data_IF_083745219060
#
_entry.id   IF_083745219060
#
_cell.length_a   1.000
_cell.length_b   1.000
_cell.length_c   1.000
_cell.angle_alpha   90.00
_cell.angle_beta   90.00
_cell.angle_gamma   90.00
#
_symmetry.space_group_name_H-M   'P 1'
#
loop_
_entity.id
_entity.type
_entity.pdbx_description
1 polymer ?
#
# COMPACT_ATOMS: atom_id res chain seq x y z
N UNK A 1 -16.53 55.02 -19.69
CA UNK A 1 -17.73 54.02 -20.32
C UNK A 1 -16.57 53.36 -21.75
N UNK A 2 -16.56 52.42 -21.67
CA UNK A 2 -15.95 51.87 -23.06
C UNK A 2 -15.39 50.47 -23.04
N UNK A 3 -15.91 48.97 -23.67
CA UNK A 3 -15.33 48.16 -24.13
C UNK A 3 -14.16 47.90 -25.34
N UNK A 4 -13.30 47.42 -25.58
CA UNK A 4 -13.16 45.27 -25.92
C UNK A 4 -12.89 44.36 -25.13
N UNK A 5 -13.16 43.30 -24.89
CA UNK A 5 -13.43 42.06 -25.19
C UNK A 5 -12.40 41.73 -26.38
N UNK A 6 -11.66 40.70 -26.13
CA UNK A 6 -10.55 39.88 -26.87
C UNK A 6 -11.17 38.45 -26.88
N UNK A 7 -11.39 37.62 -27.78
CA UNK A 7 -11.96 36.21 -28.19
C UNK A 7 -10.88 35.73 -27.98
N UNK A 8 -10.03 34.80 -27.28
CA UNK A 8 -8.81 33.33 -28.06
C UNK A 8 -9.70 32.27 -28.67
N UNK A 9 -9.11 32.33 -29.50
CA UNK A 9 -9.44 31.43 -30.27
C UNK A 9 -8.95 30.20 -30.31
N UNK A 10 -10.08 29.28 -29.58
CA UNK A 10 -9.86 27.33 -29.96
C UNK A 10 -9.94 26.96 -31.08
N UNK A 11 -8.97 26.64 -31.92
CA UNK A 11 -9.00 26.00 -33.35
C UNK A 11 -9.90 24.53 -32.81
N UNK A 12 -11.05 24.08 -33.01
CA UNK A 12 -11.75 22.99 -33.29
C UNK A 12 -11.01 22.05 -34.29
N UNK A 13 -10.08 21.38 -33.75
CA UNK A 13 -9.96 19.95 -34.19
C UNK A 13 -11.40 18.99 -34.70
N UNK A 14 -12.06 18.50 -35.36
CA UNK A 14 -12.82 17.79 -35.89
C UNK A 14 -12.55 16.12 -35.54
N UNK A 15 -13.09 15.01 -34.47
CA UNK A 15 -12.27 14.29 -34.07
C UNK A 15 -12.68 13.25 -35.52
N UNK A 16 -11.78 12.40 -35.93
CA UNK A 16 -11.56 11.16 -36.95
C UNK A 16 -12.46 10.46 -36.94
N UNK A 17 -13.50 10.41 -38.20
CA UNK A 17 -14.78 9.42 -38.67
C UNK A 17 -14.58 8.07 -38.32
N UNK A 18 -15.37 7.22 -38.12
CA UNK A 18 -15.13 6.01 -37.11
C UNK A 18 -15.25 5.43 -38.69
N UNK A 19 -14.55 4.08 -38.38
CA UNK A 19 -14.07 3.13 -39.90
C UNK A 19 -15.61 2.40 -39.90
N UNK A 20 -16.23 2.34 -41.21
CA UNK A 20 -16.96 1.52 -41.81
C UNK A 20 -16.95 -0.42 -41.28
N UNK A 21 -18.01 -0.85 -40.77
CA UNK A 21 -18.11 -2.33 -40.57
C UNK A 21 -18.59 -2.69 -41.67
N UNK A 22 -17.86 -4.36 -41.79
CA UNK A 22 -18.25 -4.72 -42.92
C UNK A 22 -20.02 -5.57 -43.08
N UNK A 23 -20.69 -5.82 -43.67
CA UNK A 23 -22.12 -6.21 -43.37
C UNK A 23 -21.69 -7.49 -42.89
N UNK A 24 -23.11 -7.93 -42.22
CA UNK A 24 -23.04 -9.48 -41.40
C UNK A 24 -23.04 -10.09 -42.36
N UNK A 25 -22.49 -11.70 -42.32
CA UNK A 25 -22.94 -12.78 -42.91
C UNK A 25 -22.68 -13.56 -41.61
N UNK A 26 -23.54 -15.01 -41.98
CA UNK A 26 -24.42 -15.43 -41.16
C UNK A 26 -23.75 -16.84 -40.40
N UNK A 27 -24.10 -17.17 -39.44
CA UNK A 27 -24.13 -18.79 -38.45
C UNK A 27 -22.76 -19.24 -38.04
N UNK A 28 -22.30 -20.42 -37.53
CA UNK A 28 -22.73 -20.21 -35.77
C UNK A 28 -21.33 -20.98 -35.07
N UNK A 29 -20.94 -20.56 -33.56
CA UNK A 29 -20.10 -21.06 -33.19
C UNK A 29 -19.84 -20.49 -32.02
N UNK A 30 -20.24 -21.05 -31.32
CA UNK A 30 -20.43 -21.29 -29.52
C UNK A 30 -18.78 -20.14 -29.28
N UNK A 31 -18.97 -19.32 -28.78
CA UNK A 31 -18.27 -18.39 -28.33
C UNK A 31 -18.85 -18.15 -27.04
N UNK A 32 -18.42 -18.14 -25.67
CA UNK A 32 -19.10 -17.72 -24.55
C UNK A 32 -18.95 -16.23 -24.49
N UNK A 33 -19.90 -15.03 -25.13
CA UNK A 33 -19.54 -13.79 -24.97
C UNK A 33 -20.15 -13.80 -23.71
N UNK A 34 -19.03 -13.66 -22.86
CA UNK A 34 -19.37 -12.61 -21.66
C UNK A 34 -20.54 -11.53 -22.16
N UNK A 35 -21.50 -11.38 -21.76
CA UNK A 35 -22.13 -10.17 -21.59
C UNK A 35 -21.81 -8.94 -21.20
N UNK A 36 -22.22 -7.77 -22.09
CA UNK A 36 -21.62 -6.41 -21.21
C UNK A 36 -21.28 -6.40 -19.90
N UNK A 37 -22.49 -6.83 -18.87
CA UNK A 37 -22.15 -7.13 -17.62
C UNK A 37 -22.14 -7.65 -16.88
N UNK A 38 -21.31 -8.96 -17.53
CA UNK A 38 -20.68 -9.50 -17.14
C UNK A 38 -18.96 -9.47 -17.21
N UNK A 39 -18.46 -8.76 -18.65
CA UNK A 39 -17.03 -7.77 -18.71
C UNK A 39 -17.24 -6.23 -17.90
N UNK A 40 -18.08 -5.94 -17.38
CA UNK A 40 -18.14 -4.96 -16.38
C UNK A 40 -18.10 -5.43 -14.99
N UNK A 41 -18.52 -6.68 -14.86
CA UNK A 41 -18.33 -7.88 -13.15
C UNK A 41 -16.85 -8.20 -13.20
N UNK A 42 -16.48 -9.14 -14.43
CA UNK A 42 -15.32 -9.07 -14.34
C UNK A 42 -14.21 -8.09 -14.64
N UNK A 43 -14.58 -6.89 -14.86
CA UNK A 43 -13.53 -5.64 -14.68
C UNK A 43 -13.34 -5.22 -13.25
N UNK A 44 -14.35 -4.97 -12.97
CA UNK A 44 -14.55 -4.87 -11.48
C UNK A 44 -13.77 -5.71 -10.66
N UNK A 45 -14.46 -7.12 -10.57
CA UNK A 45 -12.94 -8.18 -9.92
C UNK A 45 -12.08 -8.06 -10.11
N UNK A 46 -11.47 -8.19 -11.76
CA UNK A 46 -9.72 -7.90 -11.24
C UNK A 46 -9.09 -6.69 -10.89
N UNK A 47 -9.96 -5.68 -11.08
CA UNK A 47 -9.43 -4.58 -10.36
C UNK A 47 -9.58 -4.48 -8.73
N UNK A 48 -10.81 -5.34 -8.23
CA UNK A 48 -10.72 -5.58 -6.61
C UNK A 48 -9.60 -6.28 -6.45
N UNK A 49 -9.25 -7.55 -7.46
CA UNK A 49 -7.80 -8.51 -7.58
C UNK A 49 -6.83 -7.67 -7.25
N UNK A 50 -6.91 -6.97 -8.11
CA UNK A 50 -5.22 -5.99 -7.79
C UNK A 50 -5.43 -5.36 -6.84
N UNK A 51 -6.12 -4.90 -6.17
CA UNK A 51 -5.85 -4.71 -4.84
C UNK A 51 -5.78 -5.61 -3.47
N UNK A 52 -6.10 -6.75 -3.75
CA UNK A 52 -5.37 -7.58 -2.54
C UNK A 52 -3.77 -8.62 -2.74
N UNK A 53 -3.63 -8.64 -4.50
CA UNK A 53 -2.36 -8.99 -4.27
C UNK A 53 -0.96 -7.82 -4.21
N UNK A 54 -0.71 -7.37 -2.78
CA UNK A 54 -0.04 -6.31 -2.95
C UNK A 54 1.31 -7.08 -1.83
N UNK A 55 1.80 -8.33 -2.65
CA UNK A 55 2.79 -8.78 -1.98
C UNK A 55 4.12 -7.83 -2.57
N UNK A 56 5.30 -7.49 -1.18
CA UNK A 56 6.06 -6.71 -1.50
C UNK A 56 7.31 -7.61 -1.45
N UNK A 57 8.54 -7.88 -1.78
CA UNK A 57 9.96 -8.07 -1.45
C UNK A 57 10.49 -7.18 -0.66
N UNK A 58 10.84 -7.37 0.56
CA UNK A 58 11.33 -6.99 1.84
C UNK A 58 12.26 -7.57 2.18
N UNK A 59 13.65 -6.62 2.73
CA UNK A 59 14.60 -7.32 3.69
C UNK A 59 14.18 -6.85 4.87
N UNK A 60 13.92 -7.74 6.14
CA UNK A 60 14.08 -7.39 7.27
C UNK A 60 15.44 -6.98 7.96
N UNK A 61 15.61 -5.67 8.56
CA UNK A 61 16.78 -5.47 8.90
C UNK A 61 17.27 -5.55 10.88
N UNK A 62 15.64 -4.70 11.08
CA UNK A 62 15.73 -4.95 12.68
C UNK A 62 14.37 -4.64 12.85
N UNK A 63 14.17 -5.48 14.20
CA UNK A 63 13.05 -4.79 15.23
C UNK A 63 13.74 -4.05 16.27
N UNK A 64 13.12 -2.80 16.70
CA UNK A 64 13.21 -2.51 18.09
C UNK A 64 11.92 -2.20 18.90
N UNK A 65 12.04 -2.30 19.92
CA UNK A 65 11.11 -2.06 21.18
C UNK A 65 11.21 -0.21 21.52
N UNK A 66 10.46 0.44 21.40
CA UNK A 66 10.19 1.52 21.60
C UNK A 66 9.81 1.62 23.42
N UNK A 67 10.91 2.54 24.09
CA UNK A 67 11.22 2.70 25.35
C UNK A 67 11.74 4.17 25.30
N UNK A 68 11.31 4.64 26.98
CA UNK A 68 11.50 5.73 26.95
C UNK A 68 12.36 6.31 27.26
N UNK A 69 13.76 5.53 27.37
CA UNK A 69 15.38 6.13 27.02
C UNK A 69 16.03 6.28 25.61
N UNK A 70 16.17 5.04 25.15
CA UNK A 70 16.54 4.82 23.95
C UNK A 70 15.69 5.14 22.22
N UNK A 71 15.07 4.70 22.31
CA UNK A 71 14.08 4.50 21.17
C UNK A 71 12.76 5.12 21.00
N UNK A 72 12.92 6.53 20.36
CA UNK A 72 10.79 6.91 20.96
C UNK A 72 10.83 7.12 19.40
N UNK A 73 11.11 7.67 18.55
CA UNK A 73 10.60 7.67 17.29
C UNK A 73 11.71 6.80 16.16
N UNK A 74 10.92 6.87 14.93
CA UNK A 74 11.97 6.39 13.73
C UNK A 74 13.24 6.52 13.52
N UNK A 75 12.99 7.87 13.29
CA UNK A 75 14.80 8.61 13.80
C UNK A 75 15.87 7.84 14.67
N UNK A 76 15.34 7.54 15.91
CA UNK A 76 16.37 7.06 16.90
C UNK A 76 16.55 5.58 16.53
N UNK A 77 15.44 5.08 15.68
CA UNK A 77 15.55 3.85 15.33
C UNK A 77 17.00 3.71 13.97
N UNK A 78 16.58 4.64 13.02
CA UNK A 78 17.47 5.02 11.84
C UNK A 78 18.79 5.03 12.63
N UNK A 79 18.75 5.83 13.49
CA UNK A 79 20.07 6.04 14.05
C UNK A 79 21.12 5.09 14.59
N UNK A 80 20.45 3.72 15.25
CA UNK A 80 20.73 2.62 16.15
C UNK A 80 20.80 1.71 14.78
N UNK A 81 20.24 1.59 13.85
CA UNK A 81 20.45 0.46 12.54
C UNK A 81 21.72 1.00 11.75
N UNK A 82 22.16 2.46 11.77
CA UNK A 82 23.24 3.11 11.05
C UNK A 82 24.57 2.51 12.30
N UNK A 83 24.65 2.92 13.42
CA UNK A 83 25.50 2.65 14.34
C UNK A 83 25.69 0.83 14.52
N UNK A 84 24.73 -0.19 14.53
CA UNK A 84 24.74 -1.52 14.47
C UNK A 84 25.68 -1.41 12.78
N UNK A 85 25.24 -1.08 11.66
CA UNK A 85 25.79 -1.49 10.48
C UNK A 85 27.38 -1.25 10.49
N UNK A 86 27.58 -0.08 10.81
CA UNK A 86 28.80 0.28 11.23
C UNK A 86 30.02 -0.58 11.90
N UNK A 87 28.82 -1.16 12.74
CA UNK A 87 29.72 -2.15 13.54
C UNK A 87 29.85 -3.79 12.93
N UNK A 88 29.13 -3.98 11.90
CA UNK A 88 29.29 -5.07 11.15
C UNK A 88 27.76 -6.26 11.75
N UNK A 89 27.03 -5.81 12.24
CA UNK A 89 26.00 -6.62 13.12
C UNK A 89 24.15 -6.22 12.70
N UNK A 90 24.08 -6.13 11.52
CA UNK A 90 22.97 -6.02 10.83
C UNK A 90 23.00 -7.24 9.72
N UNK A 91 22.46 -8.27 10.02
CA UNK A 91 21.56 -9.35 8.96
C UNK A 91 20.55 -9.30 8.89
N UNK A 92 20.39 -8.88 7.33
CA UNK A 92 18.92 -8.79 6.72
C UNK A 92 18.35 -10.31 6.50
N UNK A 93 17.14 -10.45 6.63
CA UNK A 93 16.25 -11.67 6.26
C UNK A 93 15.26 -11.48 5.33
N UNK A 94 15.52 -11.84 3.98
CA UNK A 94 14.63 -11.49 2.75
C UNK A 94 13.18 -12.04 3.24
N UNK A 95 12.24 -11.62 2.78
CA UNK A 95 10.94 -11.94 3.17
C UNK A 95 9.93 -11.41 2.15
N UNK A 96 8.47 -11.81 2.24
CA UNK A 96 7.40 -10.96 2.21
C UNK A 96 6.65 -10.49 2.74
N UNK A 97 6.48 -9.36 2.44
CA UNK A 97 5.49 -8.15 3.35
C UNK A 97 3.88 -8.40 2.51
N UNK A 98 2.36 -8.56 2.65
CA UNK A 98 1.75 -8.86 2.39
C UNK A 98 0.50 -8.22 3.16
N UNK A 99 -0.97 -7.61 2.78
CA UNK A 99 -1.64 -7.53 3.94
C UNK A 99 -2.72 -8.79 3.26
N UNK A 100 -3.23 -9.32 4.13
CA UNK A 100 -3.93 -10.59 3.71
C UNK A 100 -5.02 -10.65 5.06
N UNK A 101 -5.94 -10.75 4.83
CA UNK A 101 -7.18 -11.04 5.62
C UNK A 101 -7.59 -9.89 6.74
N UNK A 102 -6.92 -9.10 6.78
CA UNK A 102 -6.80 -7.85 7.85
C UNK A 102 -5.90 -7.93 8.48
N UNK A 103 -5.03 -8.62 8.43
CA UNK A 103 -3.48 -8.56 9.07
C UNK A 103 -2.63 -8.35 8.34
N UNK A 104 -1.55 -7.97 8.96
CA UNK A 104 -0.21 -7.60 8.00
C UNK A 104 0.53 -9.11 7.83
N UNK A 105 1.00 -9.47 7.13
CA UNK A 105 1.50 -10.64 6.96
C UNK A 105 3.07 -10.70 6.59
N UNK A 106 4.25 -11.01 7.07
CA UNK A 106 5.71 -11.56 7.17
C UNK A 106 5.64 -12.92 6.52
N UNK A 107 6.21 -13.36 5.31
CA UNK A 107 5.96 -14.48 4.97
C UNK A 107 7.85 -15.36 4.25
N UNK A 108 8.23 -16.06 4.49
CA UNK A 108 8.89 -16.67 3.88
C UNK A 108 9.06 -16.65 2.18
N UNK A 109 10.16 -16.20 1.53
CA UNK A 109 10.03 -16.03 0.12
C UNK A 109 10.32 -17.46 -0.57
N UNK A 110 10.65 -18.65 0.23
CA UNK A 110 10.74 -19.84 -0.79
C UNK A 110 9.60 -20.87 -0.34
N UNK A 111 9.53 -21.34 1.08
CA UNK A 111 8.32 -21.96 1.78
C UNK A 111 6.81 -21.08 1.42
N UNK A 112 6.83 -20.02 1.54
CA UNK A 112 5.78 -19.23 1.63
C UNK A 112 5.25 -19.45 3.19
N UNK A 113 5.82 -19.67 3.74
CA UNK A 113 5.31 -20.50 5.40
C UNK A 113 5.09 -19.03 6.35
N UNK A 114 3.89 -18.56 7.07
CA UNK A 114 3.84 -17.30 7.92
C UNK A 114 5.29 -17.44 8.55
N UNK A 115 5.63 -16.39 8.65
CA UNK A 115 6.67 -15.68 10.01
C UNK A 115 5.86 -15.44 10.86
N UNK A 116 5.38 -13.88 10.60
CA UNK A 116 4.77 -13.09 11.52
C UNK A 116 3.57 -12.49 10.68
N UNK A 117 2.33 -12.54 11.77
CA UNK A 117 1.46 -11.87 11.72
C UNK A 117 0.88 -10.98 12.52
N UNK A 118 0.53 -9.46 12.27
CA UNK A 118 0.29 -8.58 12.59
C UNK A 118 -1.78 -7.29 12.32
N UNK A 119 -2.24 -8.25 13.17
CA UNK A 119 -3.67 -6.77 12.60
C UNK A 119 -3.50 -5.88 12.71
N UNK A 120 -4.05 -5.59 11.54
CA UNK A 120 -4.13 -4.61 11.29
C UNK A 120 -4.54 -3.18 11.94
N UNK A 121 -5.25 -3.46 12.90
CA UNK A 121 -5.50 -2.92 14.38
C UNK A 121 -4.12 -2.25 15.45
N UNK A 122 -3.38 -3.35 15.14
CA UNK A 122 -1.70 -3.29 16.03
C UNK A 122 -0.71 -2.41 15.11
N UNK A 123 -1.32 -1.59 13.87
CA UNK A 123 -0.12 -1.14 13.53
C UNK A 123 -0.46 0.57 13.51
N UNK A 124 0.27 1.14 13.94
CA UNK A 124 -0.25 2.54 14.47
C UNK A 124 0.72 3.32 13.44
N UNK A 125 1.32 2.98 12.83
CA UNK A 125 2.22 4.17 12.07
C UNK A 125 2.94 3.13 10.47
N UNK A 126 3.21 3.23 9.35
CA UNK A 126 4.19 3.41 8.72
C UNK A 126 4.63 4.35 7.65
N UNK A 127 5.96 4.24 7.61
CA UNK A 127 7.02 5.67 7.20
C UNK A 127 7.85 4.90 6.41
N UNK A 128 8.07 5.73 5.30
CA UNK A 128 8.85 6.09 4.33
C UNK A 128 10.21 6.76 4.45
N UNK A 129 11.33 6.28 4.82
CA UNK A 129 12.83 7.02 5.04
C UNK A 129 13.55 6.63 3.54
N UNK A 130 13.70 7.30 2.60
CA UNK A 130 14.54 7.92 1.68
C UNK A 130 16.17 7.82 1.79
N UNK A 131 16.83 7.27 1.20
CA UNK A 131 18.18 7.65 1.41
C UNK A 131 18.66 7.61 2.34
N UNK A 132 18.84 6.36 3.15
CA UNK A 132 19.59 6.21 4.39
C UNK A 132 20.36 5.37 4.18
N UNK A 133 21.43 5.81 4.97
CA UNK A 133 22.47 4.56 5.19
C UNK A 133 22.81 4.06 3.45
N UNK A 134 23.18 2.60 3.58
CA UNK A 134 23.52 1.95 2.29
C UNK A 134 22.03 1.77 1.71
N UNK A 135 21.22 1.96 2.09
CA UNK A 135 20.00 1.40 1.66
C UNK A 135 19.29 3.20 1.12
N UNK A 136 18.66 2.37 -0.23
CA UNK A 136 17.47 3.06 -1.16
C UNK A 136 16.68 3.75 -0.54
N UNK A 137 15.45 2.69 -0.05
CA UNK A 137 14.14 2.82 0.59
C UNK A 137 14.48 1.92 1.66
N UNK A 138 13.98 2.77 2.90
CA UNK A 138 13.66 1.72 3.98
C UNK A 138 11.52 2.34 4.74
N UNK A 139 11.34 1.10 4.80
CA UNK A 139 9.81 1.48 5.20
C UNK A 139 9.96 0.72 6.69
N UNK A 140 9.59 1.41 7.70
CA UNK A 140 9.35 1.20 8.88
C UNK A 140 8.04 1.35 9.29
N UNK A 141 7.61 0.20 9.93
CA UNK A 141 6.45 -0.26 10.49
C UNK A 141 6.40 -0.11 12.28
N UNK A 142 5.58 0.73 12.85
CA UNK A 142 5.13 0.81 13.94
C UNK A 142 4.39 -0.11 14.60
N UNK A 143 4.34 -0.69 15.29
CA UNK A 143 2.93 -1.81 15.79
C UNK A 143 3.00 -1.94 17.40
N UNK A 144 2.26 -1.94 17.45
CA UNK A 144 1.57 -2.16 19.17
C UNK A 144 1.29 -3.73 19.60
N UNK A 145 2.05 -4.46 19.73
CA UNK A 145 1.93 -5.65 20.48
C UNK A 145 0.20 -5.73 21.66
N UNK A 146 -0.63 -6.32 20.85
CA UNK A 146 -2.16 -6.63 22.43
C UNK A 146 -1.51 -7.65 22.96
N UNK A 147 -0.97 -8.11 23.44
CA UNK A 147 -0.38 -9.36 24.25
C UNK A 147 -0.14 -8.01 25.70
N UNK A 148 1.59 -7.44 24.68
CA UNK A 148 2.61 -6.66 25.74
C UNK A 148 2.42 -5.35 26.18
N UNK A 149 1.24 -4.61 25.44
CA UNK A 149 1.34 -3.32 25.12
C UNK A 149 2.27 -2.94 24.81
N UNK A 150 3.39 -3.22 24.20
CA UNK A 150 4.79 -2.73 23.76
C UNK A 150 4.59 -2.64 22.20
N UNK A 151 5.17 -1.24 22.06
CA UNK A 151 5.44 -0.88 20.69
C UNK A 151 6.50 -0.94 20.08
N UNK A 152 6.20 -1.73 19.13
CA UNK A 152 8.02 -2.02 18.53
C UNK A 152 7.89 -1.96 17.30
N UNK A 153 9.08 -0.93 16.58
CA UNK A 153 9.17 -0.59 15.00
C UNK A 153 9.49 -1.70 14.47
N UNK A 154 9.50 -1.68 13.54
CA UNK A 154 10.71 -3.08 12.60
C UNK A 154 10.92 -1.67 11.19
N UNK A 155 12.12 -2.15 10.69
CA UNK A 155 12.85 -1.58 9.77
C UNK A 155 12.99 -2.54 8.38
N UNK A 156 12.62 -2.64 7.51
CA UNK A 156 12.87 -3.43 6.17
C UNK A 156 13.21 -2.61 5.34
N UNK A 157 14.22 -3.04 4.06
CA UNK A 157 14.75 -2.44 3.27
C UNK A 157 13.88 -3.03 1.83
N UNK A 158 13.33 -1.88 0.81
CA UNK A 158 12.58 -2.58 0.11
C UNK A 158 13.32 -2.46 -1.12
N UNK A 159 13.69 -3.69 -2.12
CA UNK A 159 14.31 -3.93 -2.83
C UNK A 159 13.87 -4.04 -4.49
N UNK A 160 12.12 -3.31 -4.58
CA UNK A 160 11.56 -3.24 -5.71
C UNK A 160 11.79 -2.46 -6.96
N UNK A 161 13.26 -2.66 -8.02
CA UNK A 161 13.75 -2.25 -8.81
C UNK A 161 12.39 -1.76 -9.56
N UNK A 162 12.76 -0.17 -10.15
CA UNK A 162 12.02 0.05 -11.26
C UNK A 162 10.58 0.89 -11.12
N UNK A 163 10.22 1.51 -10.16
CA UNK A 163 9.89 3.00 -9.60
C UNK A 163 10.06 3.36 -8.48
N UNK A 164 11.00 5.08 -8.35
CA UNK A 164 10.95 5.75 -7.44
C UNK A 164 9.82 5.82 -6.17
N UNK A 165 9.86 5.34 -5.25
CA UNK A 165 8.88 5.88 -3.74
C UNK A 165 7.58 5.18 -4.22
N UNK A 166 7.42 4.39 -5.05
CA UNK A 166 5.95 4.27 -5.53
C UNK A 166 5.73 3.09 -4.53
N UNK A 167 6.29 2.06 -4.03
CA UNK A 167 6.18 0.80 -3.37
C UNK A 167 5.44 0.96 -1.84
N UNK A 168 6.99 1.95 -1.49
CA UNK A 168 6.41 2.31 -0.09
C UNK A 168 5.55 3.13 0.50
N UNK A 169 5.24 4.14 -0.50
CA UNK A 169 4.05 5.15 -0.59
C UNK A 169 3.10 4.74 -0.96
N UNK A 170 2.75 3.18 -1.81
CA UNK A 170 1.76 2.58 -1.37
C UNK A 170 1.34 2.19 -0.68
N UNK A 171 1.78 1.23 -0.10
CA UNK A 171 1.76 0.50 1.45
C UNK A 171 1.61 1.73 2.57
N UNK A 172 2.13 2.74 2.70
CA UNK A 172 1.82 3.85 3.46
C UNK A 172 0.39 4.31 3.00
N UNK A 173 -0.08 4.39 1.98
CA UNK A 173 -1.45 4.95 1.28
C UNK A 173 -2.27 3.72 1.24
N UNK A 174 -2.11 2.48 1.25
CA UNK A 174 -3.02 1.66 1.48
C UNK A 174 -3.13 1.25 2.71
N UNK A 175 -2.45 1.68 4.14
CA UNK A 175 -2.49 1.52 5.03
C UNK A 175 -3.63 2.32 6.08
N UNK A 176 -2.95 3.90 5.36
CA UNK A 176 -4.15 4.75 5.47
C UNK A 176 -5.51 4.89 5.16
N UNK A 177 -6.01 4.02 4.22
CA UNK A 177 -7.31 3.91 4.07
C UNK A 177 -7.45 2.79 4.90
N UNK A 178 -7.30 1.81 4.83
CA UNK A 178 -7.31 0.54 5.75
C UNK A 178 -7.40 1.01 7.06
N UNK A 179 -7.03 2.20 7.65
CA UNK A 179 -7.33 2.47 9.22
C UNK A 179 -8.49 3.71 9.13
N UNK A 180 -8.98 3.95 7.80
CA UNK A 180 -10.35 4.39 7.97
C UNK A 180 -11.35 3.72 7.74
N UNK A 181 -11.19 2.74 7.79
CA UNK A 181 -12.41 1.29 7.79
C UNK A 181 -12.79 0.92 9.14
N UNK A 182 -12.38 1.02 10.26
CA UNK A 182 -12.35 0.64 11.32
C UNK A 182 -13.63 0.98 12.10
N UNK A 183 -14.69 1.28 12.04
CA UNK A 183 -15.98 1.64 13.38
C UNK A 183 -17.20 0.77 12.97
N UNK A 184 -17.68 0.08 13.05
CA UNK A 184 -19.07 -0.89 13.26
C UNK A 184 -19.43 -0.43 14.98
N UNK A 185 -20.08 0.49 15.12
CA UNK A 185 -21.15 0.10 16.36
C UNK A 185 -20.64 0.56 17.47
N UNK A 186 -21.60 1.61 18.49
CA UNK A 186 -21.38 2.14 19.71
C UNK A 186 -22.46 3.36 19.92
N UNK A 187 -23.81 2.67 20.38
CA UNK A 187 -24.64 3.03 21.12
C UNK A 187 -24.21 4.53 21.37
N UNK A 188 -24.88 5.82 21.16
CA UNK A 188 -24.68 6.91 21.52
C UNK A 188 -26.13 8.01 21.80
N UNK A 189 -27.20 7.43 20.87
CA UNK A 189 -28.18 8.54 21.16
C UNK A 189 -29.17 7.84 22.45
N UNK A 190 -28.51 8.85 23.27
CA UNK A 190 -29.21 9.54 24.41
C UNK A 190 -29.01 10.41 25.48
N UNK A 191 -29.33 11.87 25.40
CA UNK A 191 -29.86 13.13 26.37
C UNK A 191 -29.51 14.08 25.50
N UNK A 192 -30.80 14.68 25.87
CA UNK A 192 -31.01 15.68 25.21
C UNK A 192 -30.61 16.71 26.27
N UNK A 193 -29.90 17.95 26.20
CA UNK A 193 -29.88 19.12 27.28
C UNK A 193 -31.36 19.84 27.05
N UNK A 194 -31.68 19.54 28.35
CA UNK A 194 -32.52 20.76 28.97
C UNK A 194 -31.53 22.35 29.58
#
# INVERSE_FOLDING_TARGET
>A
MSRPSSKAIYRKSSPPSPPLLPPAFTAPNFHTSLSPTDQRKNYALSVLKQQWDLRHYVEHLLTLHVDSKDIRNVDDCIMRLKMMEAQGRVWGQDMILEVKDHELLLSDIESKDELESFPLECVLRCTAVLDSCTYDSILAITVKDRSHEEISILLFQCTQSGVSCTGTATLCRLWGRATAKGTPGGLGDLLGWA
#
